data_IF_880459203143
#
_entry.id   IF_880459203143
#
_cell.length_a   1.000
_cell.length_b   1.000
_cell.length_c   1.000
_cell.angle_alpha   90.00
_cell.angle_beta   90.00
_cell.angle_gamma   90.00
#
_symmetry.space_group_name_H-M   'P 1'
#
loop_
_entity.id
_entity.type
_entity.pdbx_description
1 polymer ?
#
# COMPACT_ATOMS: atom_id res chain seq x y z
N UNK A 1 -16.76 -14.10 19.32
CA UNK A 1 -16.18 -13.49 18.84
C UNK A 1 -17.57 -11.84 18.29
N UNK A 2 -17.29 -10.90 18.56
CA UNK A 2 -18.03 -9.62 19.00
C UNK A 2 -18.14 -9.12 17.53
N UNK A 3 -17.58 -9.64 16.28
CA UNK A 3 -17.79 -9.26 15.21
C UNK A 3 -16.90 -10.60 14.29
N UNK A 4 -17.82 -11.41 13.82
CA UNK A 4 -18.08 -12.81 13.10
C UNK A 4 -17.34 -12.17 11.39
N UNK A 5 -17.67 -11.39 11.02
CA UNK A 5 -18.25 -10.64 9.94
C UNK A 5 -16.77 -9.57 9.28
N UNK A 6 -15.74 -9.63 10.01
CA UNK A 6 -15.52 -8.46 10.35
C UNK A 6 -14.23 -8.76 9.24
N UNK A 7 -13.98 -9.34 8.62
CA UNK A 7 -13.04 -10.03 7.26
C UNK A 7 -13.45 -9.10 6.16
N UNK A 8 -14.62 -9.29 6.08
CA UNK A 8 -15.96 -8.77 4.48
C UNK A 8 -16.42 -7.86 4.97
N UNK A 9 -16.59 -7.45 6.05
CA UNK A 9 -18.06 -6.27 6.27
C UNK A 9 -17.14 -5.09 7.57
N UNK A 10 -17.65 -4.03 6.95
CA UNK A 10 -17.21 -2.67 7.73
C UNK A 10 -17.98 -3.18 9.36
N UNK A 11 -17.30 -2.83 10.32
CA UNK A 11 -17.28 -3.02 11.91
C UNK A 11 -18.34 -1.42 12.02
N UNK A 12 -18.26 -0.51 10.96
CA UNK A 12 -18.67 0.85 10.92
C UNK A 12 -19.43 0.59 9.23
N UNK A 13 -20.95 0.01 9.88
CA UNK A 13 -22.20 -0.32 8.83
C UNK A 13 -22.54 0.50 7.79
N UNK A 14 -22.33 2.12 8.14
CA UNK A 14 -22.82 3.11 7.80
C UNK A 14 -21.65 3.01 5.82
N UNK A 15 -20.12 2.47 6.14
CA UNK A 15 -19.22 2.31 5.06
C UNK A 15 -19.84 1.13 4.10
N UNK A 16 -20.64 0.18 4.70
CA UNK A 16 -21.30 -1.01 3.84
C UNK A 16 -21.46 -0.77 2.38
N UNK A 17 -21.94 0.75 2.33
CA UNK A 17 -22.63 1.13 1.02
C UNK A 17 -21.45 2.30 0.12
N UNK A 18 -20.48 2.20 0.86
CA UNK A 18 -19.70 3.13 0.26
C UNK A 18 -19.24 2.48 -1.36
N UNK A 19 -19.07 3.50 -2.46
CA UNK A 19 -18.83 3.08 -3.37
C UNK A 19 -17.30 2.77 -4.04
N UNK A 20 -16.79 1.75 -4.01
CA UNK A 20 -15.50 1.16 -5.00
C UNK A 20 -15.21 0.72 -6.05
N UNK A 21 -13.81 1.14 -6.35
CA UNK A 21 -13.27 1.43 -7.89
C UNK A 21 -13.66 -0.02 -8.21
N UNK A 22 -14.26 -0.29 -9.67
CA UNK A 22 -14.25 -1.50 -9.98
C UNK A 22 -13.13 -1.49 -10.84
N UNK A 23 -12.01 -1.00 -10.97
CA UNK A 23 -10.89 -0.77 -12.15
C UNK A 23 -9.36 -2.26 -11.63
N UNK A 24 -9.58 -2.95 -12.22
CA UNK A 24 -8.78 -4.09 -12.20
C UNK A 24 -7.67 -3.92 -12.46
N UNK A 25 -7.57 -2.66 -13.17
CA UNK A 25 -6.17 -2.62 -14.09
C UNK A 25 -4.97 -2.14 -12.90
N UNK A 26 -5.59 -1.18 -12.27
CA UNK A 26 -5.29 -0.20 -11.06
C UNK A 26 -4.82 -1.15 -9.92
N UNK A 27 -5.88 -1.91 -9.64
CA UNK A 27 -5.95 -3.20 -8.81
C UNK A 27 -4.30 -4.16 -9.30
N UNK A 28 -4.36 -4.70 -10.01
CA UNK A 28 -3.00 -5.61 -10.78
C UNK A 28 -2.01 -4.66 -10.57
N UNK A 29 -2.00 -3.72 -11.26
CA UNK A 29 -0.78 -2.98 -11.18
C UNK A 29 -0.66 -2.65 -9.45
N UNK A 30 -0.87 -2.51 -8.34
CA UNK A 30 -0.99 -2.90 -6.99
C UNK A 30 -0.60 -4.05 -7.02
N UNK A 31 -0.95 -4.44 -6.90
CA UNK A 31 -0.45 -5.89 -6.37
C UNK A 31 0.73 -6.35 -6.71
N UNK A 32 1.32 -6.11 -8.27
CA UNK A 32 2.31 -6.02 -8.80
C UNK A 32 3.86 -5.21 -8.31
N UNK A 33 2.97 -4.51 -8.26
CA UNK A 33 4.53 -3.48 -7.22
C UNK A 33 4.52 -2.55 -8.82
N UNK A 34 3.49 -2.12 -9.74
CA UNK A 34 3.83 -1.56 -10.92
C UNK A 34 3.30 -0.26 -11.40
N UNK A 35 2.87 0.68 -9.95
CA UNK A 35 2.19 1.78 -10.01
C UNK A 35 2.52 2.91 -10.08
N UNK A 36 3.74 2.73 -10.27
CA UNK A 36 4.97 4.37 -10.88
C UNK A 36 5.07 5.10 -9.40
N UNK A 37 4.54 4.75 -8.53
CA UNK A 37 4.84 5.01 -6.98
C UNK A 37 5.65 4.28 -6.07
N UNK A 38 7.48 4.46 -6.23
CA UNK A 38 8.45 3.83 -5.69
C UNK A 38 8.54 3.00 -4.37
N UNK A 39 7.35 3.98 -3.40
CA UNK A 39 7.52 3.42 -2.48
C UNK A 39 6.11 2.06 -1.82
N UNK A 40 4.95 2.46 -2.67
CA UNK A 40 4.40 1.17 -3.13
C UNK A 40 4.40 -0.16 -3.74
N UNK A 41 5.67 0.38 -4.94
CA UNK A 41 6.09 -0.63 -5.50
C UNK A 41 6.95 -1.16 -5.22
N UNK A 42 7.92 -0.82 -4.18
CA UNK A 42 8.98 -1.41 -3.16
C UNK A 42 8.66 -2.43 -2.48
N UNK A 43 7.52 -1.94 -1.43
CA UNK A 43 6.45 -2.48 -0.61
C UNK A 43 5.45 -3.76 -1.55
N UNK A 44 5.08 -3.62 -2.19
CA UNK A 44 4.44 -4.75 -2.79
C UNK A 44 5.44 -6.28 -3.70
N UNK A 45 6.33 -5.43 -4.67
CA UNK A 45 7.47 -6.62 -4.68
C UNK A 45 8.26 -7.61 -3.60
N UNK A 46 8.84 -6.13 -2.01
CA UNK A 46 9.04 -6.66 -0.67
C UNK A 46 8.00 -7.85 -0.41
N UNK A 47 6.62 -8.04 -0.85
CA UNK A 47 6.01 -8.97 0.30
C UNK A 47 6.13 -9.79 -0.74
N UNK A 48 5.68 -9.66 -2.31
CA UNK A 48 5.81 -11.09 -2.87
C UNK A 48 7.13 -11.69 -2.80
N UNK A 49 8.15 -10.94 -2.90
CA UNK A 49 9.69 -11.68 -2.80
C UNK A 49 10.06 -12.46 -1.69
N UNK A 50 9.28 -11.90 -0.33
CA UNK A 50 9.36 -12.52 0.93
C UNK A 50 8.61 -12.84 1.52
N UNK A 51 7.39 -12.47 1.37
CA UNK A 51 5.79 -12.83 2.40
C UNK A 51 6.20 -11.86 3.16
N UNK A 52 6.88 -10.85 3.47
CA UNK A 52 7.06 -9.87 4.81
C UNK A 52 6.98 -8.33 4.05
N UNK A 53 6.97 -7.68 5.17
CA UNK A 53 6.90 -6.33 4.62
C UNK A 53 6.28 -5.39 5.96
N UNK A 54 7.73 -4.26 6.59
CA UNK A 54 7.83 -3.70 7.24
C UNK A 54 6.26 -2.53 7.87
N UNK A 55 5.77 -2.36 8.90
CA UNK A 55 5.13 -2.47 8.98
C UNK A 55 4.33 -0.42 8.33
N UNK A 56 5.25 0.15 8.35
CA UNK A 56 4.69 1.53 8.16
C UNK A 56 5.16 1.51 6.83
N UNK A 57 5.13 0.25 5.66
CA UNK A 57 5.24 0.35 4.19
C UNK A 57 3.73 -0.37 4.25
N UNK A 58 3.46 -1.39 4.68
CA UNK A 58 2.11 -1.84 4.78
C UNK A 58 1.12 -0.48 5.05
N UNK A 59 1.35 0.18 5.64
CA UNK A 59 0.01 1.53 6.20
C UNK A 59 0.25 2.17 4.56
N UNK A 60 1.59 2.36 3.90
CA UNK A 60 1.78 3.33 2.65
C UNK A 60 1.14 2.54 1.93
N UNK A 61 1.26 1.46 2.04
CA UNK A 61 0.65 0.25 0.45
C UNK A 61 -1.25 0.27 0.59
N UNK A 62 -1.56 0.37 2.22
CA UNK A 62 -3.10 0.02 2.38
C UNK A 62 -3.81 1.56 2.00
N UNK A 63 -3.19 2.37 3.09
CA UNK A 63 -3.64 3.84 2.85
C UNK A 63 -3.52 3.96 0.88
N UNK A 64 -2.97 3.79 0.25
CA UNK A 64 -2.55 4.14 -1.71
C UNK A 64 -3.43 3.27 -1.77
N UNK A 65 -3.99 1.78 -1.55
CA UNK A 65 -4.68 1.13 -2.56
C UNK A 65 -6.34 2.20 -1.94
N UNK A 66 -6.44 2.10 -0.81
CA UNK A 66 -8.34 2.92 -0.14
C UNK A 66 -8.32 4.34 -0.98
N UNK A 67 -6.96 5.19 -0.76
CA UNK A 67 -7.27 6.85 -0.47
C UNK A 67 -7.16 7.32 -1.95
N UNK A 68 -5.97 6.57 -2.74
CA UNK A 68 -5.53 6.97 -3.91
C UNK A 68 -6.19 6.25 -5.11
N UNK A 69 -6.20 4.82 -4.94
CA UNK A 69 -6.95 3.85 -6.11
C UNK A 69 -8.50 4.16 -5.88
N UNK A 70 -8.63 3.74 -5.28
CA UNK A 70 -10.11 3.97 -4.54
C UNK A 70 -10.76 2.88 -4.27
N UNK A 71 -10.01 1.42 -4.56
CA UNK A 71 -10.35 0.35 -4.29
C UNK A 71 -10.44 -0.28 -2.71
N UNK A 72 -11.17 -1.13 -2.91
CA UNK A 72 -12.16 -1.57 -1.34
C UNK A 72 -11.04 -2.30 -0.70
N UNK A 73 -10.90 -1.86 0.78
CA UNK A 73 -9.93 -2.73 1.60
C UNK A 73 -10.18 -4.35 1.87
N UNK A 74 -11.25 -4.79 1.38
CA UNK A 74 -11.23 -6.20 1.35
C UNK A 74 -10.27 -7.03 0.39
N UNK A 75 -10.15 -5.87 -0.57
CA UNK A 75 -9.55 -6.34 -1.86
C UNK A 75 -7.94 -6.61 -1.66
N UNK A 76 -7.44 -5.81 -0.75
CA UNK A 76 -5.96 -5.68 -0.06
C UNK A 76 -6.20 -6.37 1.00
N UNK A 77 -7.10 -6.66 1.66
CA UNK A 77 -7.14 -7.63 2.80
C UNK A 77 -6.85 -9.05 2.36
N UNK A 78 -8.04 -9.28 1.60
CA UNK A 78 -7.43 -10.60 0.55
C UNK A 78 -5.92 -10.85 -0.16
N UNK A 79 -5.65 -9.86 -0.69
CA UNK A 79 -3.77 -10.27 -1.30
C UNK A 79 -2.98 -10.57 -0.10
N UNK A 80 -3.25 -9.43 0.97
CA UNK A 80 -2.40 -9.46 2.36
C UNK A 80 -2.67 -10.83 2.94
N UNK A 81 -3.53 -11.50 3.13
CA UNK A 81 -3.92 -12.89 3.74
C UNK A 81 -3.22 -13.83 3.01
N UNK A 82 -3.28 -13.28 1.42
CA UNK A 82 -2.42 -14.47 0.83
C UNK A 82 -0.94 -14.80 0.18
N UNK A 83 -0.81 -13.90 1.20
CA UNK A 83 0.79 -13.26 0.46
C UNK A 83 1.82 -12.84 1.78
N UNK A 84 1.23 -12.88 2.90
CA UNK A 84 1.96 -12.73 4.31
C UNK A 84 2.17 -13.71 4.90
N UNK A 85 3.70 -14.17 5.45
CA UNK A 85 3.73 -15.22 6.55
C UNK A 85 3.25 -15.09 7.73
N UNK A 86 2.77 -13.95 8.21
CA UNK A 86 2.35 -13.54 9.55
C UNK A 86 0.93 -13.35 9.23
N UNK A 87 0.06 -13.85 8.17
CA UNK A 87 -1.40 -13.34 7.53
C UNK A 87 -2.34 -13.61 9.36
N UNK A 88 -2.44 -13.05 10.31
CA UNK A 88 -3.93 -13.42 11.07
C UNK A 88 -4.78 -12.79 10.73
N UNK A 89 -6.50 -13.57 10.56
CA UNK A 89 -7.90 -12.84 10.02
C UNK A 89 -7.82 -11.60 10.93
N UNK A 90 -8.07 -11.69 12.06
CA UNK A 90 -7.88 -10.26 12.89
C UNK A 90 -7.21 -9.51 12.93
N UNK A 91 -6.23 -9.45 12.93
CA UNK A 91 -4.94 -8.27 12.92
C UNK A 91 -5.49 -7.49 11.26
N UNK A 92 -5.28 -8.77 10.43
CA UNK A 92 -4.94 -8.54 9.04
C UNK A 92 -6.73 -7.56 8.54
N UNK A 93 -7.76 -7.92 8.73
CA UNK A 93 -9.26 -7.08 8.81
C UNK A 93 -9.23 -5.86 9.74
N UNK A 94 -9.01 -5.50 10.81
CA UNK A 94 -8.61 -4.83 11.27
C UNK A 94 -7.64 -3.71 11.36
N UNK A 95 -6.55 -4.11 10.63
CA UNK A 95 -5.62 -2.96 10.08
C UNK A 95 -6.12 -2.42 8.65
N UNK A 96 -6.55 -3.50 7.77
CA UNK A 96 -7.60 -2.84 6.85
C UNK A 96 -8.76 -2.13 6.79
N UNK A 97 -9.48 -2.27 7.65
CA UNK A 97 -10.51 -1.20 8.18
C UNK A 97 -10.09 -0.16 8.87
N UNK A 98 -9.15 -0.35 9.48
CA UNK A 98 -8.23 1.04 9.52
C UNK A 98 -8.45 1.90 8.85
N UNK A 99 -7.50 1.17 7.30
CA UNK A 99 -7.08 1.73 6.14
C UNK A 99 -8.32 2.17 5.47
N UNK A 100 -9.46 1.79 5.35
CA UNK A 100 -10.62 1.64 4.60
C UNK A 100 -11.87 2.66 5.37
N UNK A 101 -10.95 3.55 6.44
CA UNK A 101 -12.39 4.13 6.96
C UNK A 101 -13.21 3.52 8.14
N UNK A 102 -13.38 2.34 7.61
CA UNK A 102 -14.57 1.29 8.15
C UNK A 102 -14.59 0.72 9.37
N UNK A 103 -13.18 0.68 10.30
CA UNK A 103 -12.52 0.13 11.12
C UNK A 103 -12.79 1.51 12.87
N UNK A 104 -12.64 0.82 13.79
CA UNK A 104 -12.71 1.60 15.14
C UNK A 104 -11.90 2.84 15.16
N UNK A 105 -10.49 2.41 14.83
CA UNK A 105 -9.24 3.32 14.90
C UNK A 105 -9.18 3.80 13.64
N UNK A 106 -9.91 4.86 13.01
CA UNK A 106 -9.76 5.21 11.55
C UNK A 106 -7.91 6.46 11.66
N UNK A 107 -7.26 5.47 10.09
CA UNK A 107 -6.05 6.25 10.05
C UNK A 107 -6.61 7.94 9.55
N UNK A 108 -6.49 8.66 10.34
CA UNK A 108 -6.93 10.30 10.02
C UNK A 108 -6.28 10.89 9.48
N UNK A 109 -4.93 10.40 8.94
CA UNK A 109 -3.67 10.81 8.11
C UNK A 109 -2.94 9.90 7.31
N UNK A 110 -3.34 10.80 5.95
CA UNK A 110 -2.77 10.35 4.79
C UNK A 110 -1.12 10.20 4.71
N UNK A 111 -0.53 8.75 4.68
CA UNK A 111 0.46 8.62 4.22
C UNK A 111 0.86 8.40 2.63
N UNK A 112 1.34 9.97 2.39
CA UNK A 112 1.64 10.14 1.01
C UNK A 112 2.58 9.42 0.36
N UNK A 113 2.36 8.45 -0.49
CA UNK A 113 3.01 7.25 -1.11
C UNK A 113 4.30 8.66 -2.07
N UNK A 114 4.60 9.73 -1.98
CA UNK A 114 5.80 10.19 -2.34
C UNK A 114 6.10 10.81 -0.82
N UNK A 115 6.21 10.68 -0.11
CA UNK A 115 6.71 11.13 1.25
C UNK A 115 7.71 10.23 1.53
N UNK A 116 9.22 10.29 1.49
CA UNK A 116 10.16 9.37 1.89
C UNK A 116 10.71 9.19 3.12
N UNK A 117 9.69 9.99 4.10
CA UNK A 117 10.28 9.54 5.39
C UNK A 117 10.32 8.29 6.15
N UNK A 118 9.34 7.66 5.08
CA UNK A 118 9.54 5.53 5.72
C UNK A 118 11.04 4.94 5.45
N UNK A 119 11.49 6.07 4.45
CA UNK A 119 13.04 5.58 3.40
C UNK A 119 13.68 6.93 3.71
N UNK A 120 14.25 7.67 4.11
CA UNK A 120 14.96 8.79 4.53
C UNK A 120 16.03 7.95 3.64
N UNK A 121 17.15 7.12 3.39
CA UNK A 121 18.31 6.70 2.49
C UNK A 121 17.89 6.53 1.16
N UNK A 122 17.07 6.18 0.87
CA UNK A 122 16.18 5.20 -0.51
C UNK A 122 16.67 3.80 -0.68
N UNK A 123 17.11 3.42 0.68
CA UNK A 123 17.61 2.04 0.33
C UNK A 123 16.62 1.26 0.40
N UNK A 124 15.53 1.01 1.00
CA UNK A 124 14.45 0.32 0.62
C UNK A 124 13.89 0.44 -0.36
N UNK A 125 13.17 1.33 -1.40
CA UNK A 125 13.20 1.84 -2.64
C UNK A 125 14.46 1.53 -3.69
N UNK A 126 15.81 1.31 -3.37
CA UNK A 126 16.88 0.86 -4.06
C UNK A 126 16.93 -0.39 -4.46
N UNK A 127 17.07 -1.05 -3.18
CA UNK A 127 16.69 -2.53 -3.14
C UNK A 127 15.35 -3.52 -3.93
N UNK A 128 14.26 -2.63 -4.12
CA UNK A 128 13.02 -3.54 -4.23
C UNK A 128 12.80 -2.68 -5.51
N UNK A 129 13.49 -1.58 -5.72
CA UNK A 129 12.96 -1.18 -7.10
C UNK A 129 14.33 -0.76 -8.01
N UNK A 130 15.31 -1.88 -8.33
CA UNK A 130 16.22 -1.41 -8.64
C UNK A 130 16.37 -0.69 -9.84
N UNK A 131 15.89 -0.53 -10.99
CA UNK A 131 15.60 0.38 -12.16
C UNK A 131 15.80 1.61 -11.26
N UNK A 132 15.24 2.21 -10.50
CA UNK A 132 15.33 4.09 -9.79
C UNK A 132 17.20 3.63 -9.18
N UNK A 133 17.46 2.63 -8.86
CA UNK A 133 18.71 2.45 -7.49
C UNK A 133 20.02 3.22 -7.82
N UNK A 134 20.14 3.79 -9.54
CA UNK A 134 21.37 5.21 -9.52
C UNK A 134 20.15 6.76 -9.50
N UNK A 135 18.88 7.01 -9.54
CA UNK A 135 18.40 7.81 -9.40
C UNK A 135 18.82 8.37 -8.10
N UNK A 136 19.28 9.82 -7.81
CA UNK A 136 19.52 10.75 -6.26
C UNK A 136 18.52 10.79 -5.78
N UNK A 137 18.82 10.78 -4.06
CA UNK A 137 17.82 10.48 -3.51
C UNK A 137 16.65 11.34 -3.61
N UNK A 138 16.75 12.84 -3.29
CA UNK A 138 15.84 13.72 -3.75
C UNK A 138 14.63 13.21 -4.84
N UNK A 139 14.69 12.96 -6.00
CA UNK A 139 13.56 12.14 -6.77
C UNK A 139 13.56 10.99 -6.43
N UNK A 140 13.92 9.84 -5.74
CA UNK A 140 13.89 8.71 -5.61
C UNK A 140 12.67 8.07 -5.53
N UNK A 141 11.77 9.19 -4.83
CA UNK A 141 10.36 8.87 -4.26
C UNK A 141 9.22 9.66 -5.32
N UNK A 142 10.00 10.34 -6.13
CA UNK A 142 8.72 11.17 -6.75
C UNK A 142 9.96 11.67 -8.15
N UNK A 143 10.21 10.89 -8.91
CA UNK A 143 10.72 10.77 -10.38
C UNK A 143 10.56 11.00 -11.73
N UNK A 144 8.85 11.01 -11.45
CA UNK A 144 8.27 11.97 -12.36
C UNK A 144 8.61 13.68 -12.44
N UNK A 145 9.37 13.89 -11.04
CA UNK A 145 9.41 15.18 -10.71
C UNK A 145 10.47 15.39 -10.59
N UNK A 146 11.83 14.56 -11.07
CA UNK A 146 13.37 14.77 -11.39
C UNK A 146 13.75 15.26 -12.99
N UNK A 147 14.48 16.16 -12.80
CA UNK A 147 14.48 17.04 -14.54
C UNK A 147 15.30 15.48 -15.21
N UNK A 148 14.89 15.88 -16.99
CA UNK A 148 15.30 14.91 -17.57
C UNK A 148 17.24 14.73 -17.45
N UNK A 149 18.00 15.83 -17.36
CA UNK A 149 19.47 14.65 -17.00
C UNK A 149 19.79 13.77 -15.89
N UNK A 150 18.68 13.90 -14.81
CA UNK A 150 18.68 13.35 -13.94
C UNK A 150 18.42 11.79 -14.10
N UNK A 151 17.16 11.17 -15.16
CA UNK A 151 16.73 10.25 -15.74
C UNK A 151 17.14 9.20 -16.78
N UNK A 152 18.37 9.58 -17.04
CA UNK A 152 19.13 9.61 -18.53
C UNK A 152 20.73 8.82 -17.57
N UNK A 153 20.62 8.52 -16.21
CA UNK A 153 21.75 7.97 -16.05
C UNK A 153 22.27 6.56 -15.76
#
# INVERSE_FOLDING_TARGET
>A
ACFPEMATVPIRRHYASHPWSEEQGTLRAWRRGATGYPMVDAGMRCLYATGWMHQSVRMVCASFLVEYLGHSWVDGARWFHETLVDADVAINSMMWQNAGRAGIDQWNFVMSPENGSQDPTGAYVRQWVPELARLPTKHLHTPWRAPPAALQQ
#
